data_IF_009313336954
#
_entry.id   IF_009313336954
#
_cell.length_a   1.000
_cell.length_b   1.000
_cell.length_c   1.000
_cell.angle_alpha   90.00
_cell.angle_beta   90.00
_cell.angle_gamma   90.00
#
_symmetry.space_group_name_H-M   'P 1'
#
loop_
_entity.id
_entity.type
_entity.pdbx_description
1 polymer ?
#
# COMPACT_ATOMS: atom_id res chain seq x y z
N UNK A 1 -15.79 -2.10 14.16
CA UNK A 1 -14.59 -2.69 14.63
C UNK A 1 -14.55 -3.83 14.56
N UNK A 2 -15.56 -5.14 15.03
CA UNK A 2 -14.90 -6.52 14.31
C UNK A 2 -14.18 -6.68 13.45
N UNK A 3 -14.97 -6.03 12.54
CA UNK A 3 -14.32 -6.51 10.99
C UNK A 3 -13.17 -6.10 10.66
N UNK A 4 -12.69 -4.63 11.28
CA UNK A 4 -11.69 -3.91 11.03
C UNK A 4 -10.82 -4.76 11.40
N UNK A 5 -10.77 -5.19 12.41
CA UNK A 5 -9.74 -5.92 13.58
C UNK A 5 -9.65 -7.38 12.68
N UNK A 6 -10.55 -7.84 12.23
CA UNK A 6 -10.39 -9.14 11.72
C UNK A 6 -9.72 -8.74 10.19
N UNK A 7 -9.85 -7.49 10.08
CA UNK A 7 -9.20 -7.82 8.52
C UNK A 7 -7.45 -7.59 8.74
N UNK A 8 -7.17 -6.32 9.97
CA UNK A 8 -6.01 -6.25 10.50
C UNK A 8 -5.17 -7.55 10.42
N UNK A 9 -5.89 -8.20 11.63
CA UNK A 9 -5.40 -9.47 12.08
C UNK A 9 -4.62 -10.45 10.98
N UNK A 10 -5.23 -10.72 9.92
CA UNK A 10 -5.16 -11.36 8.48
C UNK A 10 -3.80 -10.48 8.07
N UNK A 11 -3.83 -9.30 7.68
CA UNK A 11 -2.76 -8.64 6.55
C UNK A 11 -1.76 -8.77 7.57
N UNK A 12 -1.70 -8.79 8.89
CA UNK A 12 -0.23 -8.36 9.75
C UNK A 12 0.33 -9.55 9.85
N UNK A 13 -0.81 -10.85 9.99
CA UNK A 13 -0.14 -12.15 10.50
C UNK A 13 0.50 -13.17 8.68
N UNK A 14 0.34 -12.25 7.51
CA UNK A 14 0.85 -12.56 6.42
C UNK A 14 1.84 -11.67 5.91
N UNK A 15 2.15 -10.60 6.58
CA UNK A 15 2.93 -9.58 5.99
C UNK A 15 4.56 -10.21 6.05
N UNK A 16 4.91 -9.89 4.85
CA UNK A 16 6.67 -10.20 4.38
C UNK A 16 7.20 -11.19 5.66
N UNK A 17 6.46 -12.26 5.65
CA UNK A 17 7.30 -13.40 6.50
C UNK A 17 8.33 -14.13 5.78
N UNK A 18 8.71 -14.11 4.43
CA UNK A 18 9.81 -14.37 4.11
C UNK A 18 11.60 -13.47 4.33
N UNK A 19 11.03 -12.11 4.84
CA UNK A 19 11.75 -11.15 5.24
C UNK A 19 12.52 -11.40 6.16
N UNK A 20 13.73 -11.49 6.75
CA UNK A 20 14.06 -11.59 8.16
C UNK A 20 13.72 -11.21 9.28
N UNK A 21 13.26 -9.63 8.82
CA UNK A 21 12.56 -9.08 10.50
C UNK A 21 11.66 -9.70 10.42
N UNK A 22 10.55 -9.86 9.82
CA UNK A 22 9.14 -10.87 10.03
C UNK A 22 8.94 -11.96 10.11
N UNK A 23 10.36 -12.75 9.53
CA UNK A 23 9.85 -14.28 9.86
C UNK A 23 9.63 -14.85 10.88
N UNK A 24 9.27 -16.23 11.83
CA UNK A 24 9.45 -16.97 12.89
C UNK A 24 8.08 -16.80 13.14
N UNK A 25 7.98 -17.63 14.21
CA UNK A 25 6.58 -17.88 14.70
C UNK A 25 6.92 -17.24 15.88
N UNK A 26 5.36 -16.46 16.68
CA UNK A 26 5.43 -15.48 17.50
C UNK A 26 6.60 -14.01 17.47
N UNK A 27 6.88 -13.80 16.21
CA UNK A 27 7.78 -12.30 16.11
C UNK A 27 7.44 -11.18 16.47
N UNK A 28 8.06 -10.43 17.26
CA UNK A 28 7.94 -9.44 17.96
C UNK A 28 7.45 -8.31 17.04
N UNK A 29 8.30 -7.98 16.01
CA UNK A 29 7.96 -6.94 14.76
C UNK A 29 6.68 -7.04 14.48
N UNK A 30 5.88 -7.98 14.42
CA UNK A 30 4.81 -8.69 13.72
C UNK A 30 3.98 -7.92 14.83
N UNK A 31 4.01 -7.95 16.00
CA UNK A 31 2.87 -7.50 16.66
C UNK A 31 2.83 -5.98 16.96
N UNK A 32 4.64 -5.16 16.81
CA UNK A 32 4.98 -3.93 16.55
C UNK A 32 3.80 -3.25 15.38
N UNK A 33 4.13 -3.93 13.97
CA UNK A 33 3.48 -3.87 12.58
C UNK A 33 1.46 -3.73 13.07
N UNK A 34 1.30 -4.82 13.75
CA UNK A 34 -0.24 -4.34 14.29
C UNK A 34 -0.42 -3.16 15.04
N UNK A 35 0.61 -3.39 16.39
CA UNK A 35 0.17 -1.72 16.96
C UNK A 35 -0.35 -0.36 16.73
N UNK A 36 0.78 -1.03 15.29
CA UNK A 36 0.99 0.77 14.98
C UNK A 36 -0.10 1.25 14.13
N UNK A 37 -0.93 -0.06 13.21
CA UNK A 37 -1.60 0.15 12.45
C UNK A 37 -3.42 0.09 13.59
N UNK A 38 -3.29 -0.39 13.96
CA UNK A 38 -4.38 -0.30 15.25
C UNK A 38 -4.35 1.42 16.07
N UNK A 39 -3.18 1.84 16.24
CA UNK A 39 -2.78 3.20 16.68
C UNK A 39 -3.32 4.24 15.42
N UNK A 40 -3.27 3.62 14.18
CA UNK A 40 -3.17 5.02 13.27
C UNK A 40 -4.59 4.82 12.76
N UNK A 41 -5.29 3.60 13.10
CA UNK A 41 -6.85 3.00 12.64
C UNK A 41 -7.77 4.23 14.05
N UNK A 42 -7.24 4.28 15.57
CA UNK A 42 -7.49 5.47 16.22
C UNK A 42 -7.47 6.74 15.35
N UNK A 43 -6.26 7.18 14.86
CA UNK A 43 -5.27 8.45 15.05
C UNK A 43 -6.50 9.15 13.66
N UNK A 44 -6.69 8.23 12.69
CA UNK A 44 -7.78 8.62 11.73
C UNK A 44 -8.90 7.90 11.57
N UNK A 45 -9.33 8.00 12.46
CA UNK A 45 -11.05 6.64 12.55
C UNK A 45 -11.59 7.10 11.48
N UNK A 46 -11.87 8.21 10.89
CA UNK A 46 -12.72 8.59 9.49
C UNK A 46 -12.55 7.79 8.21
N UNK A 47 -10.82 7.47 8.49
CA UNK A 47 -10.70 6.60 7.25
C UNK A 47 -10.44 4.88 7.66
N UNK A 48 -9.42 4.75 9.07
CA UNK A 48 -9.48 3.24 9.69
C UNK A 48 -8.44 2.83 8.93
N UNK A 49 -8.49 1.48 9.17
CA UNK A 49 -7.39 0.73 8.66
C UNK A 49 -7.87 0.41 7.22
N UNK A 50 -7.36 0.04 6.21
CA UNK A 50 -7.35 -1.05 4.93
C UNK A 50 -6.69 -1.49 4.34
N UNK A 51 -7.14 -2.61 3.60
CA UNK A 51 -6.21 -3.84 3.32
C UNK A 51 -5.06 -3.24 2.34
N UNK A 52 -4.04 -3.37 2.57
CA UNK A 52 -2.98 -2.83 1.62
C UNK A 52 -1.98 -1.50 2.35
N UNK A 53 -2.67 -1.05 3.63
CA UNK A 53 -1.73 -0.28 4.49
C UNK A 53 -0.09 -0.79 5.23
N UNK A 54 -0.55 -2.43 5.60
CA UNK A 54 0.29 -2.83 6.42
C UNK A 54 1.46 -3.18 5.31
N UNK A 55 1.16 -3.10 3.91
CA UNK A 55 2.22 -3.27 2.58
C UNK A 55 3.29 -2.09 2.41
N UNK A 56 2.69 -0.84 3.20
CA UNK A 56 2.87 0.26 3.26
C UNK A 56 3.72 0.81 4.22
N UNK A 57 3.36 0.07 5.26
CA UNK A 57 4.13 -0.14 6.72
C UNK A 57 5.38 -0.75 6.98
N UNK A 58 4.76 -1.87 6.49
CA UNK A 58 6.16 -3.05 6.62
C UNK A 58 7.63 -2.43 6.41
N UNK A 59 7.76 -2.09 5.33
CA UNK A 59 9.07 -0.74 5.18
C UNK A 59 9.62 0.12 5.92
N UNK A 60 9.11 0.67 6.59
CA UNK A 60 8.93 2.09 7.71
C UNK A 60 9.13 1.32 8.64
N UNK A 61 8.30 0.52 9.05
CA UNK A 61 9.19 -0.44 10.45
C UNK A 61 10.45 -0.88 10.28
N UNK A 62 10.71 -1.53 9.03
CA UNK A 62 12.66 -2.28 8.84
C UNK A 62 12.98 -0.96 9.05
N UNK A 63 12.96 -0.27 8.51
CA UNK A 63 14.12 1.10 8.23
C UNK A 63 14.20 1.63 9.49
N UNK A 64 13.41 1.99 10.51
CA UNK A 64 12.80 3.01 11.76
C UNK A 64 13.40 1.96 12.93
N UNK A 65 13.06 0.99 12.72
CA UNK A 65 13.40 0.23 14.00
C UNK A 65 13.03 0.30 15.52
N UNK A 66 12.20 1.54 15.58
CA UNK A 66 11.26 1.49 16.82
C UNK A 66 10.21 2.58 16.16
N UNK A 67 9.10 1.69 16.70
CA UNK A 67 7.50 2.23 17.06
C UNK A 67 6.75 3.65 16.44
N UNK A 68 7.69 4.45 17.38
CA UNK A 68 6.91 5.66 17.69
C UNK A 68 7.49 6.56 16.65
N UNK A 69 8.71 6.45 15.89
CA UNK A 69 9.51 7.09 14.39
C UNK A 69 8.59 6.04 13.12
N UNK A 70 8.16 4.85 13.37
CA UNK A 70 7.63 4.34 12.68
C UNK A 70 6.26 4.34 11.85
N UNK A 71 5.37 5.13 13.16
CA UNK A 71 3.99 5.22 13.17
C UNK A 71 4.16 7.17 12.92
N UNK A 72 5.01 7.71 13.10
CA UNK A 72 5.14 8.90 12.28
C UNK A 72 5.67 9.48 11.06
N UNK A 73 6.44 8.53 10.86
CA UNK A 73 6.47 8.54 9.44
C UNK A 73 5.41 7.78 8.33
N UNK A 74 4.67 6.59 8.94
CA UNK A 74 3.37 5.85 8.34
C UNK A 74 2.52 7.09 8.42
N UNK A 75 2.40 8.13 9.25
CA UNK A 75 1.27 8.90 9.37
C UNK A 75 1.53 10.26 8.07
N UNK A 76 2.65 10.40 8.28
CA UNK A 76 3.47 11.02 6.74
C UNK A 76 3.04 10.68 5.88
N UNK A 77 3.72 9.35 5.69
CA UNK A 77 3.07 8.95 4.15
C UNK A 77 1.49 8.93 4.04
N UNK A 78 0.82 8.50 4.80
CA UNK A 78 -0.16 8.25 4.82
C UNK A 78 -1.06 9.56 4.65
N UNK A 79 -0.85 10.93 5.28
CA UNK A 79 -1.44 12.44 4.19
C UNK A 79 -1.05 12.48 3.17
N UNK A 80 -0.01 11.89 2.16
CA UNK A 80 -0.03 12.01 1.05
C UNK A 80 -0.98 11.06 -0.28
N UNK A 81 -1.37 9.66 0.58
CA UNK A 81 -1.95 8.09 0.30
C UNK A 81 -3.33 8.14 0.55
N UNK A 82 -3.85 8.87 1.79
CA UNK A 82 -5.15 8.24 2.18
C UNK A 82 -6.28 8.43 1.47
N UNK A 83 -6.11 9.09 0.10
CA UNK A 83 -7.31 9.14 -0.95
C UNK A 83 -7.34 8.13 -1.21
N UNK A 84 -6.18 7.54 -1.71
CA UNK A 84 -6.08 6.12 -2.48
C UNK A 84 -6.89 4.84 -1.80
N UNK A 85 -7.10 4.98 -0.43
CA UNK A 85 -7.81 4.23 0.68
C UNK A 85 -9.44 4.37 0.94
N UNK A 86 -9.64 5.71 0.63
CA UNK A 86 -11.25 6.12 0.19
C UNK A 86 -11.96 5.04 -0.41
N UNK A 87 -12.97 4.31 0.41
CA UNK A 87 -14.36 3.16 0.30
C UNK A 87 -14.88 4.06 -1.31
N UNK A 88 -14.71 4.75 -1.86
CA UNK A 88 -15.20 5.29 -2.92
C UNK A 88 -14.40 4.93 -4.04
N UNK A 89 -13.17 4.69 -3.51
CA UNK A 89 -12.35 4.39 -4.70
C UNK A 89 -11.75 5.45 -5.59
N UNK A 90 -12.49 6.68 -5.84
CA UNK A 90 -12.73 7.63 -6.60
C UNK A 90 -11.34 8.26 -7.11
N UNK A 91 -10.23 8.21 -5.96
CA UNK A 91 -9.34 8.64 -6.49
C UNK A 91 -8.48 7.64 -7.09
N UNK A 92 -8.01 6.56 -6.92
CA UNK A 92 -7.67 5.48 -7.48
C UNK A 92 -8.18 5.39 -9.11
N UNK A 93 -9.66 5.51 -9.07
CA UNK A 93 -9.95 5.75 -10.22
C UNK A 93 -9.75 6.47 -11.54
N UNK A 94 -9.71 7.74 -11.15
CA UNK A 94 -9.08 8.99 -11.45
C UNK A 94 -7.45 8.39 -11.96
N UNK A 95 -6.46 7.93 -11.03
CA UNK A 95 -5.09 7.92 -11.53
C UNK A 95 -5.17 6.46 -12.58
N UNK A 96 -6.54 5.90 -12.25
CA UNK A 96 -6.47 4.73 -13.12
C UNK A 96 -6.63 4.89 -14.98
N UNK A 97 -7.39 5.78 -14.74
CA UNK A 97 -7.84 6.64 -15.84
C UNK A 97 -6.75 7.51 -16.33
N UNK A 98 -5.93 8.10 -16.27
CA UNK A 98 -5.02 9.04 -16.42
C UNK A 98 -3.91 8.01 -17.02
N UNK A 99 -3.69 6.97 -16.61
CA UNK A 99 -2.95 6.00 -17.14
C UNK A 99 -3.34 5.32 -18.45
N UNK A 100 -4.44 5.04 -18.81
CA UNK A 100 -4.67 5.10 -19.74
C UNK A 100 -4.74 6.20 -20.73
N UNK A 101 -4.69 7.46 -20.24
CA UNK A 101 -4.95 8.44 -21.46
C UNK A 101 -3.62 8.42 -21.99
N UNK A 102 -2.60 8.59 -20.90
CA UNK A 102 -1.23 8.12 -21.40
C UNK A 102 -0.68 7.07 -22.06
N UNK A 103 -1.18 6.31 -22.16
CA UNK A 103 -0.90 5.11 -22.47
C UNK A 103 -1.73 5.45 -24.30
N UNK A 104 -2.79 5.95 -24.20
CA UNK A 104 -2.89 6.34 -25.60
C UNK A 104 -2.28 6.99 -26.02
N UNK A 105 -1.50 8.23 -25.65
CA UNK A 105 -0.09 8.99 -26.14
C UNK A 105 0.48 8.19 -26.65
N UNK A 106 1.33 7.65 -25.86
CA UNK A 106 2.64 6.67 -26.08
C UNK A 106 2.54 5.58 -26.69
N UNK A 107 1.45 4.58 -26.70
CA UNK A 107 1.73 3.52 -27.31
C UNK A 107 -0.36 3.20 -27.44
N UNK A 108 -0.50 3.81 -29.09
CA UNK A 108 -2.02 3.70 -28.79
C UNK A 108 -2.64 2.47 -29.82
N UNK A 109 -1.47 1.44 -30.10
CA UNK A 109 -2.15 0.35 -30.80
C UNK A 109 -2.20 -0.52 -29.12
N UNK A 110 -1.27 -0.54 -28.33
CA UNK A 110 -1.78 -1.38 -27.03
C UNK A 110 -3.11 -0.32 -25.92
N UNK A 111 -3.17 0.52 -26.32
CA UNK A 111 -4.26 1.11 -25.62
C UNK A 111 -5.17 0.68 -26.29
N UNK A 112 -5.63 0.60 -27.51
CA UNK A 112 -7.07 0.20 -28.53
C UNK A 112 -6.98 -1.48 -28.15
N UNK A 113 -5.95 -2.27 -28.37
CA UNK A 113 -6.24 -3.53 -27.75
C UNK A 113 -6.72 -4.07 -26.14
N UNK A 114 -6.08 -2.82 -25.51
CA UNK A 114 -6.88 -3.19 -23.87
C UNK A 114 -8.24 -2.47 -24.15
N UNK A 115 -8.88 -1.80 -24.79
CA UNK A 115 -10.49 -1.53 -24.96
C UNK A 115 -10.63 -2.41 -25.79
N UNK A 116 -10.23 -3.19 -26.45
CA UNK A 116 -10.94 -4.50 -27.68
C UNK A 116 -11.09 -5.75 -26.73
N UNK A 117 -10.41 -5.77 -25.64
CA UNK A 117 -10.51 -6.39 -24.23
C UNK A 117 -11.25 -6.55 -22.98
N UNK A 118 -11.97 -5.45 -23.51
CA UNK A 118 -12.30 -4.71 -22.03
C UNK A 118 -11.76 -4.46 -21.02
N UNK A 119 -10.42 -4.20 -20.68
CA UNK A 119 -9.13 -3.81 -19.83
C UNK A 119 -8.74 -2.25 -19.78
N UNK A 120 -9.40 -1.34 -20.51
CA UNK A 120 -9.06 -0.06 -20.61
C UNK A 120 -9.31 0.66 -19.31
N UNK A 121 -10.25 -0.06 -18.42
CA UNK A 121 -10.19 0.49 -16.80
C UNK A 121 -9.17 0.26 -15.88
N UNK A 122 -8.21 -0.45 -16.36
CA UNK A 122 -6.47 -0.36 -15.78
C UNK A 122 -6.61 -1.11 -14.21
N UNK A 123 -7.29 -1.62 -13.99
CA UNK A 123 -7.72 -2.52 -12.72
C UNK A 123 -6.59 -3.06 -12.37
N UNK A 124 -5.93 -4.23 -13.52
CA UNK A 124 -5.03 -4.86 -13.12
C UNK A 124 -3.18 -3.97 -12.75
N UNK A 125 -3.19 -2.76 -12.63
CA UNK A 125 -2.51 -1.86 -12.15
C UNK A 125 -3.37 -1.37 -10.71
N UNK A 126 -4.20 -1.37 -10.77
CA UNK A 126 -5.09 -1.09 -9.04
C UNK A 126 -3.71 -1.38 -7.92
N UNK A 127 -3.50 -2.63 -8.03
CA UNK A 127 -2.32 -3.20 -6.72
C UNK A 127 -1.16 -1.82 -6.95
N UNK A 128 -0.56 -2.05 -7.84
CA UNK A 128 0.55 -1.08 -8.56
C UNK A 128 0.27 0.08 -7.55
N UNK A 129 -0.68 0.98 -7.88
CA UNK A 129 -0.78 2.28 -7.78
C UNK A 129 -0.95 2.21 -6.52
N UNK A 130 -1.70 1.18 -5.99
CA UNK A 130 -2.77 0.90 -4.65
C UNK A 130 -1.35 1.31 -3.47
N UNK A 131 -0.07 0.67 -3.22
CA UNK A 131 0.72 -0.25 -2.29
C UNK A 131 2.02 0.33 -3.20
N UNK A 132 2.18 1.51 -4.24
CA UNK A 132 3.27 2.46 -4.67
C UNK A 132 4.29 1.11 -5.38
N UNK A 133 3.67 0.36 -5.81
CA UNK A 133 5.02 -1.15 -6.62
C UNK A 133 5.44 -1.98 -5.64
N UNK A 134 4.94 -1.65 -3.70
CA UNK A 134 5.77 -2.67 -2.83
C UNK A 134 5.67 -4.08 -3.08
N UNK A 135 4.60 -4.24 -4.38
CA UNK A 135 4.77 -6.15 -4.22
C UNK A 135 5.03 -6.86 -5.73
N UNK A 136 5.75 -5.37 -6.27
CA UNK A 136 6.19 -5.70 -7.74
C UNK A 136 7.94 -5.79 -7.98
N UNK A 137 8.44 -5.12 -7.24
CA UNK A 137 10.00 -5.42 -6.57
C UNK A 137 10.51 -5.84 -5.21
N UNK A 138 11.47 -6.23 -4.87
CA UNK A 138 12.24 -6.64 -4.35
C UNK A 138 12.51 -5.37 -2.88
N UNK A 139 12.39 -5.47 -1.82
CA UNK A 139 12.86 -4.95 -0.84
C UNK A 139 13.64 -3.47 -1.20
N UNK A 140 15.01 -3.87 -1.64
CA UNK A 140 15.72 -2.74 -1.73
C UNK A 140 15.45 -1.66 -2.81
N UNK A 141 14.44 -2.64 -4.02
CA UNK A 141 14.30 -1.84 -5.30
C UNK A 141 13.35 -0.70 -4.93
N UNK A 142 12.74 -1.52 -3.73
CA UNK A 142 11.18 -0.80 -3.70
C UNK A 142 11.35 0.51 -2.80
N UNK A 143 12.45 0.59 -2.01
CA UNK A 143 13.27 1.56 -1.09
C UNK A 143 13.82 2.42 -1.89
N UNK A 144 15.02 2.27 -2.90
CA UNK A 144 15.20 2.82 -3.75
C UNK A 144 14.00 3.90 -4.87
N UNK A 145 13.26 3.43 -5.07
CA UNK A 145 11.59 3.45 -5.51
C UNK A 145 11.61 4.84 -4.73
N UNK A 146 10.97 4.30 -3.56
CA UNK A 146 10.27 5.61 -2.67
C UNK A 146 11.08 6.51 -2.50
N UNK A 147 12.33 6.25 -2.35
CA UNK A 147 13.23 7.96 -2.27
C UNK A 147 13.03 9.18 -3.51
N UNK A 148 13.34 8.48 -4.65
CA UNK A 148 12.87 9.07 -6.11
C UNK A 148 11.59 9.55 -5.66
N UNK A 149 11.11 8.35 -5.92
CA UNK A 149 9.32 9.46 -5.90
C UNK A 149 9.01 9.99 -4.43
N UNK A 150 10.09 10.45 -3.62
CA UNK A 150 9.83 11.15 -2.45
C UNK A 150 8.41 10.74 -1.90
N UNK A 151 7.95 9.24 -1.54
CA UNK A 151 6.85 8.50 -1.01
C UNK A 151 7.70 8.36 0.31
#
# INVERSE_FOLDING_TARGET
MDLVLNILDKDVTRTDRTHEYFQGENNAHVQVLHDILMTYNMYNFDLGYVQGMNDLLSPILVIMEDEIDAFWCFVGLMSRMDQNFHMDQLHIKSQLSNLHTLLQFIDAELAKYLVENNASNMYFFFRWVLICFKREFLFDDVMYLWEVIKI
#
